data_IF_807833698642
#
_entry.id   IF_807833698642
#
_cell.length_a   1.000
_cell.length_b   1.000
_cell.length_c   1.000
_cell.angle_alpha   90.00
_cell.angle_beta   90.00
_cell.angle_gamma   90.00
#
_symmetry.space_group_name_H-M   'P 1'
#
loop_
_entity.id
_entity.type
_entity.pdbx_description
1 polymer ?
#
# COMPACT_ATOMS: atom_id res chain seq x y z
N UNK A 1 -9.82 -10.48 -13.08
CA UNK A 1 -9.75 -9.48 -11.94
C UNK A 1 -8.66 -9.11 -11.48
N UNK A 2 -7.53 -7.99 -12.17
CA UNK A 2 -6.41 -7.68 -11.86
C UNK A 2 -6.18 -7.41 -10.17
N UNK A 3 -5.29 -6.99 -9.62
CA UNK A 3 -4.58 -6.99 -8.53
C UNK A 3 -4.16 -5.70 -8.40
N UNK A 4 -4.53 -4.74 -7.36
CA UNK A 4 -3.70 -3.34 -7.44
C UNK A 4 -2.66 -3.33 -5.94
N UNK A 5 -1.61 -3.31 -5.55
CA UNK A 5 -0.60 -3.02 -4.69
C UNK A 5 -0.78 -2.02 -3.79
N UNK A 6 -0.79 -2.15 -2.77
CA UNK A 6 -0.93 -0.78 -1.86
C UNK A 6 0.33 -0.76 -0.91
N UNK A 7 1.30 0.15 -1.09
CA UNK A 7 2.17 0.38 -0.16
C UNK A 7 2.15 1.79 0.28
N UNK A 8 1.77 1.67 1.60
CA UNK A 8 1.07 2.70 2.33
C UNK A 8 1.68 2.31 4.08
N UNK A 9 2.28 3.58 4.52
CA UNK A 9 1.95 3.70 5.52
C UNK A 9 2.39 5.31 6.60
N UNK A 10 1.85 5.47 7.84
CA UNK A 10 1.89 7.46 8.51
C UNK A 10 3.45 6.78 8.95
N UNK A 11 4.22 8.21 8.71
CA UNK A 11 5.81 8.06 9.36
C UNK A 11 5.43 8.24 10.35
N UNK A 12 6.22 7.90 11.17
CA UNK A 12 6.50 8.27 12.81
C UNK A 12 7.81 9.62 13.05
N UNK A 13 7.39 10.41 14.22
CA UNK A 13 8.16 11.45 14.45
C UNK A 13 9.97 10.96 14.48
N UNK A 14 10.02 9.64 15.08
CA UNK A 14 11.25 9.61 15.61
C UNK A 14 11.82 8.05 14.78
N UNK A 15 11.66 8.21 13.71
CA UNK A 15 11.99 7.30 12.15
C UNK A 15 12.60 8.40 11.23
N UNK A 16 13.50 8.90 10.83
CA UNK A 16 13.61 9.40 9.59
C UNK A 16 13.37 10.78 9.12
N UNK A 17 13.43 11.20 8.27
CA UNK A 17 12.72 12.78 8.22
C UNK A 17 11.73 12.92 7.65
N UNK A 18 10.93 11.39 7.17
CA UNK A 18 10.14 11.39 6.21
C UNK A 18 8.75 11.99 6.73
N UNK A 19 8.62 12.09 8.20
CA UNK A 19 7.35 12.50 8.76
C UNK A 19 7.31 14.44 8.71
N UNK A 20 8.47 15.06 8.39
CA UNK A 20 8.71 16.15 8.13
C UNK A 20 7.39 16.81 7.06
N UNK A 21 7.58 16.05 5.85
CA UNK A 21 6.52 16.19 4.60
C UNK A 21 5.35 15.47 4.79
N UNK A 22 5.10 14.57 5.67
CA UNK A 22 4.01 13.68 5.78
C UNK A 22 2.69 14.11 6.13
N UNK A 23 1.44 14.20 5.61
CA UNK A 23 0.56 14.79 6.42
C UNK A 23 -0.84 13.27 6.37
N UNK A 24 -0.67 12.99 8.11
CA UNK A 24 -1.43 11.97 8.28
C UNK A 24 -3.16 11.56 7.68
N UNK A 25 -3.46 13.16 7.41
CA UNK A 25 -4.70 13.13 7.06
C UNK A 25 -4.95 12.75 6.19
N UNK A 26 -3.43 13.20 4.81
CA UNK A 26 -4.03 12.59 3.60
C UNK A 26 -3.62 11.69 3.11
N UNK A 27 -2.68 10.64 3.91
CA UNK A 27 -2.27 9.68 3.70
C UNK A 27 -3.89 8.44 3.72
N UNK A 28 -4.78 9.44 4.98
CA UNK A 28 -5.88 8.60 5.02
C UNK A 28 -6.95 8.89 4.21
N UNK A 29 -6.98 9.62 3.89
CA UNK A 29 -8.38 10.45 2.39
C UNK A 29 -7.43 9.52 1.02
N UNK A 30 -5.79 9.68 0.61
CA UNK A 30 -5.72 9.04 -0.11
C UNK A 30 -5.75 7.40 -0.52
N UNK A 31 -5.79 6.64 0.90
CA UNK A 31 -5.84 5.32 0.59
C UNK A 31 -7.35 4.90 0.83
N UNK A 32 -8.21 5.77 1.42
CA UNK A 32 -9.89 5.89 1.20
C UNK A 32 -9.97 5.87 0.38
N UNK A 33 -9.92 6.81 -1.21
CA UNK A 33 -10.54 6.93 -1.91
C UNK A 33 -9.86 5.88 -2.91
N UNK A 34 -8.60 5.51 -2.58
CA UNK A 34 -7.92 4.29 -3.41
C UNK A 34 -8.76 2.88 -3.54
N UNK A 35 -9.43 3.11 -2.17
CA UNK A 35 -10.17 1.72 -2.58
C UNK A 35 -11.51 1.83 -2.96
N UNK A 36 -12.48 2.97 -2.90
CA UNK A 36 -13.19 3.41 -3.08
C UNK A 36 -13.22 3.10 -4.52
N UNK A 37 -12.04 3.55 -5.31
CA UNK A 37 -12.02 4.18 -6.68
C UNK A 37 -11.88 2.66 -7.65
N UNK A 38 -11.46 1.34 -6.77
CA UNK A 38 -11.29 0.46 -7.47
C UNK A 38 -11.85 -1.22 -6.78
N UNK A 39 -11.88 -1.08 -6.06
CA UNK A 39 -12.97 -2.30 -4.89
C UNK A 39 -13.75 -2.82 -5.98
N UNK A 40 -14.17 -2.15 -6.95
CA UNK A 40 -15.14 -3.15 -7.72
C UNK A 40 -14.65 -3.58 -8.65
N UNK A 41 -13.62 -3.78 -9.46
CA UNK A 41 -13.04 -3.83 -10.28
C UNK A 41 -11.38 -4.56 -10.21
N UNK A 42 -10.82 -4.48 -9.23
CA UNK A 42 -9.66 -5.07 -8.81
C UNK A 42 -9.50 -5.24 -7.52
N UNK A 43 -8.47 -6.33 -6.89
CA UNK A 43 -8.63 -6.85 -5.80
C UNK A 43 -7.22 -5.72 -4.91
N UNK A 44 -7.10 -5.53 -3.62
CA UNK A 44 -6.31 -4.66 -3.27
C UNK A 44 -5.18 -5.69 -2.25
N UNK A 45 -4.02 -5.56 -2.41
CA UNK A 45 -3.16 -6.37 -1.94
C UNK A 45 -2.52 -5.64 -0.91
N UNK A 46 -2.03 -5.94 -0.21
CA UNK A 46 -1.35 -4.85 0.91
C UNK A 46 -0.06 -6.18 2.20
N UNK A 47 1.01 -5.63 2.39
CA UNK A 47 1.32 -5.99 3.87
C UNK A 47 0.93 -5.53 5.12
N UNK A 48 0.77 -6.61 6.16
CA UNK A 48 -0.40 -5.84 7.31
C UNK A 48 0.88 -5.10 8.61
N UNK A 49 0.60 -4.00 8.10
CA UNK A 49 1.19 -2.37 8.51
C UNK A 49 -0.17 -2.32 9.81
N UNK A 50 -0.05 -1.88 11.11
CA UNK A 50 -0.71 -1.53 12.09
C UNK A 50 -1.44 0.15 11.78
N UNK A 51 -0.85 0.42 11.21
CA UNK A 51 -1.83 1.80 10.79
C UNK A 51 -2.54 1.68 9.61
N UNK A 52 -2.47 0.80 8.94
CA UNK A 52 -3.39 0.97 7.27
C UNK A 52 -4.55 -0.30 7.20
N UNK A 53 -3.91 -1.38 8.44
CA UNK A 53 -4.63 -2.59 8.04
C UNK A 53 -5.97 -1.88 9.07
N UNK A 54 -6.18 -1.29 10.32
CA UNK A 54 -7.41 -1.24 10.87
C UNK A 54 -7.86 0.02 9.74
N UNK A 55 -7.57 0.97 8.93
CA UNK A 55 -8.14 1.99 8.38
C UNK A 55 -8.75 1.39 6.88
N UNK A 56 -8.19 0.24 6.27
CA UNK A 56 -8.59 -0.66 5.36
C UNK A 56 -10.29 -0.81 5.79
N UNK A 57 -9.97 -1.87 6.66
CA UNK A 57 -11.24 -2.78 7.34
C UNK A 57 -12.44 -1.84 7.62
N UNK A 58 -12.01 -0.21 8.08
CA UNK A 58 -13.19 0.45 8.90
C UNK A 58 -13.73 1.31 7.38
N UNK A 59 -12.86 0.91 6.29
CA UNK A 59 -13.74 1.76 5.05
C UNK A 59 -14.30 0.55 4.06
N UNK A 60 -14.11 -0.78 4.19
CA UNK A 60 -15.23 -1.68 3.85
C UNK A 60 -15.75 -1.53 4.67
N UNK A 61 -16.38 -1.67 5.66
CA UNK A 61 -17.40 -1.42 6.86
C UNK A 61 -18.01 -1.09 6.30
N UNK A 62 -17.55 0.76 6.23
CA UNK A 62 -18.76 1.82 5.64
C UNK A 62 -19.08 1.57 3.83
N UNK A 63 -18.77 0.80 3.42
CA UNK A 63 -18.91 0.26 1.95
C UNK A 63 -19.95 -0.67 1.78
N UNK A 64 -20.13 -1.45 2.95
CA UNK A 64 -20.56 -2.85 2.89
C UNK A 64 -20.31 -4.13 2.33
N UNK A 65 -18.83 -3.81 1.47
CA UNK A 65 -18.28 -5.19 0.41
C UNK A 65 -17.81 -5.91 0.72
N UNK A 66 -18.06 -7.15 0.43
CA UNK A 66 -17.45 -8.89 0.95
C UNK A 66 -15.91 -8.71 0.99
N UNK A 67 -15.52 -8.55 1.85
CA UNK A 67 -13.89 -8.59 1.93
C UNK A 67 -13.09 -9.81 1.43
N UNK A 68 -14.17 -10.98 1.15
CA UNK A 68 -13.60 -12.20 0.78
C UNK A 68 -13.05 -12.33 -0.59
N UNK A 69 -13.55 -11.33 -1.19
CA UNK A 69 -13.31 -11.77 -2.87
C UNK A 69 -12.74 -10.14 -3.46
N UNK A 70 -12.45 -9.28 -2.73
CA UNK A 70 -11.71 -8.01 -3.18
C UNK A 70 -10.63 -7.37 -2.42
N UNK A 71 -10.15 -8.07 -0.84
CA UNK A 71 -9.08 -7.68 -0.64
C UNK A 71 -8.23 -9.17 -0.12
N UNK A 72 -6.78 -8.73 0.11
CA UNK A 72 -5.84 -10.08 0.44
C UNK A 72 -4.66 -9.16 1.18
N UNK A 73 -4.54 -9.80 2.74
CA UNK A 73 -3.71 -9.31 3.40
C UNK A 73 -2.94 -10.37 3.68
N UNK A 74 -1.03 -9.69 3.59
CA UNK A 74 -0.16 -10.45 3.70
C UNK A 74 0.45 -10.32 5.18
N UNK A 75 0.84 -11.69 5.55
CA UNK A 75 0.99 -11.10 7.16
C UNK A 75 2.48 -12.09 7.61
N UNK A 76 3.37 -11.42 7.86
CA UNK A 76 4.71 -12.31 8.59
C UNK A 76 4.18 -12.97 9.86
N UNK A 77 4.60 -14.25 10.25
CA UNK A 77 4.47 -14.92 11.16
C UNK A 77 5.19 -14.48 12.23
N UNK A 78 6.59 -13.77 11.91
CA UNK A 78 6.98 -12.87 12.93
C UNK A 78 6.66 -11.93 13.70
N UNK A 79 5.35 -11.78 13.43
CA UNK A 79 4.29 -11.03 14.75
C UNK A 79 3.25 -11.34 15.04
N UNK A 80 2.99 -12.73 15.00
CA UNK A 80 2.13 -13.45 15.47
C UNK A 80 1.13 -13.19 16.80
N UNK A 81 2.54 -12.49 17.72
CA UNK A 81 1.69 -12.21 19.59
C UNK A 81 1.25 -10.28 19.10
N UNK A 82 1.35 -9.81 17.94
CA UNK A 82 1.65 -8.44 17.78
C UNK A 82 0.65 -7.83 16.78
N UNK A 83 -0.26 -8.95 15.91
CA UNK A 83 -1.19 -8.09 15.08
C UNK A 83 -2.40 -7.42 15.22
N UNK A 84 -2.73 -6.81 14.71
CA UNK A 84 -3.85 -5.74 14.91
C UNK A 84 -5.28 -6.53 15.34
N UNK A 85 -6.34 -6.07 16.21
CA UNK A 85 -7.52 -7.25 16.13
C UNK A 85 -8.45 -6.94 14.87
N UNK A 86 -7.87 -6.50 14.44
CA UNK A 86 -9.14 -6.45 13.28
C UNK A 86 -8.80 -7.29 12.01
N UNK A 87 -7.37 -7.87 12.18
CA UNK A 87 -6.39 -9.22 11.51
C UNK A 87 -7.54 -10.70 11.15
N UNK A 88 -8.29 -10.77 12.53
CA UNK A 88 -8.96 -11.46 12.48
C UNK A 88 -10.61 -11.48 11.62
N UNK A 89 -10.55 -10.07 11.53
CA UNK A 89 -11.99 -10.03 10.06
C UNK A 89 -11.45 -10.22 8.87
N UNK A 90 -10.16 -10.38 8.58
CA UNK A 90 -10.01 -10.89 7.38
C UNK A 90 -10.17 -11.97 7.45
N UNK A 91 -11.21 -12.63 6.07
CA UNK A 91 -10.85 -13.92 6.35
C UNK A 91 -9.80 -14.45 5.13
N UNK A 92 -8.99 -13.60 4.41
CA UNK A 92 -7.68 -13.55 3.32
C UNK A 92 -6.68 -13.72 3.62
N UNK A 93 -6.16 -13.67 4.44
CA UNK A 93 -4.67 -13.46 5.24
C UNK A 93 -3.73 -14.77 4.87
N UNK A 94 -3.27 -14.22 3.98
CA UNK A 94 -1.85 -14.91 3.25
C UNK A 94 -0.76 -14.37 4.71
N UNK A 95 -0.80 -15.69 5.25
CA UNK A 95 0.78 -15.77 6.11
C UNK A 95 1.93 -16.42 5.41
N UNK A 96 3.17 -16.02 6.07
CA UNK A 96 4.46 -16.37 5.41
C UNK A 96 5.02 -16.17 6.73
N UNK A 97 6.26 -17.54 6.59
CA UNK A 97 6.75 -17.97 7.74
C UNK A 97 7.79 -16.79 8.36
N UNK A 98 7.71 -16.90 10.16
CA UNK A 98 9.00 -16.20 10.23
C UNK A 98 10.18 -16.61 9.62
N UNK A 99 11.62 -16.04 9.53
CA UNK A 99 12.68 -16.65 9.46
C UNK A 99 13.67 -16.46 10.89
N UNK A 100 14.25 -17.54 10.63
CA UNK A 100 15.45 -17.07 11.79
C UNK A 100 16.58 -15.94 11.58
N UNK A 101 16.79 -15.77 10.46
CA UNK A 101 17.70 -14.74 10.12
C UNK A 101 17.21 -13.58 10.88
N UNK A 102 15.68 -13.65 11.54
CA UNK A 102 15.19 -12.18 11.82
C UNK A 102 14.32 -11.49 11.28
N UNK A 103 13.90 -10.54 11.86
CA UNK A 103 12.73 -9.48 11.19
C UNK A 103 12.82 -8.58 9.89
N UNK A 104 14.23 -8.81 9.29
CA UNK A 104 14.32 -8.43 7.58
C UNK A 104 14.71 -9.34 6.92
N UNK A 105 14.53 -10.51 7.28
CA UNK A 105 14.66 -11.83 6.44
C UNK A 105 13.21 -12.48 6.26
N UNK A 106 12.02 -12.50 7.27
CA UNK A 106 11.05 -12.71 7.67
C UNK A 106 10.00 -11.61 7.01
N UNK A 107 10.49 -10.19 6.69
CA UNK A 107 9.64 -9.24 5.94
C UNK A 107 10.60 -9.58 4.26
N UNK A 108 11.28 -9.78 4.13
CA UNK A 108 11.71 -9.75 2.21
C UNK A 108 10.86 -11.01 2.15
N UNK A 109 11.00 -12.29 3.32
CA UNK A 109 10.19 -13.49 2.41
C UNK A 109 8.94 -13.18 2.20
N UNK A 110 7.93 -12.26 2.72
CA UNK A 110 7.23 -11.87 2.78
C UNK A 110 6.77 -10.66 1.54
N UNK A 111 7.43 -9.95 1.35
CA UNK A 111 7.30 -8.66 0.27
C UNK A 111 7.39 -9.75 -0.82
N UNK A 112 8.93 -10.30 -1.39
CA UNK A 112 8.66 -11.72 -2.40
C UNK A 112 7.61 -12.28 -2.36
N UNK A 113 7.00 -12.84 -1.91
CA UNK A 113 5.34 -13.90 -1.92
C UNK A 113 4.61 -12.93 -2.43
N UNK A 114 4.27 -11.59 -2.10
CA UNK A 114 3.23 -10.77 -2.31
C UNK A 114 3.48 -10.06 -3.50
N UNK A 115 4.68 -9.91 -3.61
CA UNK A 115 4.79 -8.92 -4.92
C UNK A 115 5.50 -9.23 -6.44
N UNK A 116 5.39 -11.26 -6.21
CA UNK A 116 5.83 -11.60 -6.80
C UNK A 116 4.32 -12.35 -7.81
N UNK A 117 3.35 -11.90 -7.47
CA UNK A 117 2.32 -12.54 -7.66
C UNK A 117 1.96 -12.02 -9.36
N UNK A 118 1.38 -12.87 -10.53
CA UNK A 118 0.86 -12.47 -11.37
C UNK A 118 0.05 -11.65 -12.07
N UNK A 119 -1.10 -11.88 -10.92
CA UNK A 119 -2.20 -10.64 -11.14
C UNK A 119 -2.54 -9.35 -11.12
N UNK A 120 -0.69 -8.93 -10.82
CA UNK A 120 -0.32 -7.39 -10.03
C UNK A 120 -0.11 -6.65 -11.08
N UNK A 121 -1.78 -5.68 -11.66
CA UNK A 121 -1.34 -5.08 -12.87
C UNK A 121 -0.77 -3.24 -12.15
N UNK A 122 -1.04 -3.24 -11.37
CA UNK A 122 -0.60 -1.78 -10.76
C UNK A 122 -0.06 -1.92 -9.41
N UNK A 123 0.49 -0.87 -8.62
CA UNK A 123 1.39 -0.54 -7.31
C UNK A 123 1.07 0.86 -7.19
N UNK A 124 0.39 0.99 -5.67
CA UNK A 124 0.19 2.64 -5.70
C UNK A 124 0.89 2.43 -4.18
N UNK A 125 1.50 3.64 -4.34
CA UNK A 125 2.61 4.38 -2.79
C UNK A 125 2.12 5.73 -2.04
N UNK A 126 1.69 5.63 -0.68
CA UNK A 126 1.08 6.71 -0.04
C UNK A 126 1.55 6.83 1.15
N UNK A 127 2.44 7.82 1.26
CA UNK A 127 2.83 8.12 2.46
C UNK A 127 4.50 7.28 2.39
N UNK A 128 5.03 6.93 3.65
CA UNK A 128 5.55 5.98 3.96
C UNK A 128 7.07 6.34 4.27
N UNK A 129 7.73 5.51 4.68
CA UNK A 129 9.28 5.68 5.36
C UNK A 129 10.03 4.54 4.09
N UNK A 130 11.05 3.78 4.96
CA UNK A 130 12.05 2.98 3.99
C UNK A 130 11.44 1.84 3.45
N UNK A 131 10.37 1.25 4.11
CA UNK A 131 9.23 0.31 3.63
C UNK A 131 9.07 0.69 1.91
N UNK A 132 8.75 1.61 1.55
CA UNK A 132 8.32 2.11 0.31
C UNK A 132 9.03 2.02 -0.89
N UNK A 133 10.74 2.10 -0.38
CA UNK A 133 11.38 2.22 -1.27
C UNK A 133 11.98 0.99 -1.68
N UNK A 134 11.81 0.29 -0.50
CA UNK A 134 12.55 -1.53 -0.76
C UNK A 134 11.23 -2.20 -1.39
N UNK A 135 10.10 -1.85 -1.29
CA UNK A 135 8.48 -2.81 -1.65
C UNK A 135 8.38 -1.91 -3.05
N UNK A 136 8.93 -0.57 -3.79
CA UNK A 136 9.03 -0.37 -5.21
C UNK A 136 9.85 -0.95 -5.91
N UNK A 137 11.06 -1.04 -5.70
CA UNK A 137 12.05 -1.88 -6.33
C UNK A 137 11.80 -2.99 -6.61
N UNK A 138 11.30 -4.13 -5.50
CA UNK A 138 11.31 -5.20 -5.67
C UNK A 138 9.79 -5.84 -6.48
N UNK A 139 8.50 -4.45 -6.51
CA UNK A 139 7.27 -4.62 -6.98
C UNK A 139 7.71 -4.24 -9.09
N UNK A 140 8.82 -3.18 -8.96
CA UNK A 140 9.45 -3.33 -10.18
C UNK A 140 9.99 -4.50 -10.80
N UNK A 141 11.04 -4.58 -9.92
CA UNK A 141 11.86 -6.03 -10.64
C UNK A 141 10.51 -7.46 -11.09
N UNK A 142 9.56 -7.61 -10.12
CA UNK A 142 8.82 -8.87 -10.38
C UNK A 142 7.05 -8.44 -11.41
N UNK A 143 7.20 -6.75 -11.90
CA UNK A 143 5.99 -6.66 -12.19
C UNK A 143 6.60 -5.58 -13.26
N UNK A 144 7.49 -5.56 -14.27
CA UNK A 144 8.26 -4.51 -15.24
C UNK A 144 7.23 -3.83 -16.04
N UNK A 145 5.78 -4.26 -16.51
CA UNK A 145 4.98 -4.14 -17.29
C UNK A 145 3.96 -3.60 -16.50
N UNK A 146 3.80 -3.70 -14.97
CA UNK A 146 2.77 -3.44 -14.01
C UNK A 146 2.92 -1.90 -13.75
N UNK A 147 1.70 -0.62 -13.78
CA UNK A 147 1.56 0.58 -13.33
C UNK A 147 2.29 1.17 -12.13
N UNK A 148 3.32 2.00 -12.31
CA UNK A 148 3.58 2.25 -10.96
C UNK A 148 2.98 3.88 -10.65
N UNK A 149 2.49 4.18 -9.53
CA UNK A 149 1.58 5.40 -8.92
C UNK A 149 2.20 5.77 -7.59
N UNK A 150 3.04 6.43 -7.63
CA UNK A 150 3.43 7.19 -5.98
C UNK A 150 2.20 8.25 -5.84
N UNK A 151 1.42 8.82 -4.94
CA UNK A 151 1.02 9.91 -4.79
C UNK A 151 1.68 10.86 -3.70
N UNK A 152 1.93 11.87 -4.34
CA UNK A 152 3.13 12.96 -3.81
C UNK A 152 2.46 13.38 -2.48
N UNK A 153 1.41 13.81 -2.93
CA UNK A 153 0.70 15.10 -1.74
C UNK A 153 0.44 14.34 -0.40
N UNK A 154 0.36 13.81 -0.24
CA UNK A 154 0.26 12.84 1.35
C UNK A 154 1.80 12.64 2.10
N UNK A 155 3.20 13.35 1.36
CA UNK A 155 4.57 13.86 1.86
C UNK A 155 5.12 12.32 1.63
N UNK A 156 6.25 12.03 2.55
CA UNK A 156 6.64 10.88 2.63
C UNK A 156 7.57 10.06 1.78
N UNK A 157 8.18 8.61 2.08
CA UNK A 157 8.71 8.36 0.73
C UNK A 157 8.03 8.07 -0.46
N UNK A 158 6.63 8.24 -0.40
CA UNK A 158 5.89 8.57 -1.98
C UNK A 158 6.14 9.67 -2.56
N UNK A 159 6.19 10.89 -2.42
CA UNK A 159 6.71 11.93 -2.65
C UNK A 159 8.08 12.39 -2.98
N UNK A 160 9.11 11.67 -1.95
CA UNK A 160 10.48 11.34 -2.72
C UNK A 160 10.56 10.68 -3.61
N UNK A 161 9.74 9.29 -4.16
CA UNK A 161 9.29 8.32 -5.30
C UNK A 161 9.13 9.16 -6.51
N UNK A 162 7.86 10.04 -6.34
CA UNK A 162 7.18 10.50 -6.92
C UNK A 162 8.03 11.71 -8.20
N UNK A 163 9.45 12.73 -7.19
CA UNK A 163 9.84 13.03 -7.60
C UNK A 163 11.27 12.15 -8.64
N UNK A 164 11.40 11.35 -7.88
CA UNK A 164 12.60 10.57 -8.42
C UNK A 164 11.99 9.92 -9.66
N UNK A 165 10.97 9.63 -9.91
CA UNK A 165 10.69 9.34 -11.53
C UNK A 165 10.24 9.94 -12.03
N UNK A 166 9.59 11.21 -11.93
CA UNK A 166 9.47 12.45 -12.79
C UNK A 166 7.96 11.83 -13.18
N UNK A 167 6.93 11.64 -12.58
CA UNK A 167 5.65 11.47 -12.33
C UNK A 167 4.45 12.46 -12.52
N UNK A 168 5.14 13.41 -11.67
CA UNK A 168 4.43 14.52 -11.12
C UNK A 168 5.29 15.99 -11.19
N UNK A 169 4.64 17.51 -11.30
CA UNK A 169 5.52 17.90 -12.11
C UNK A 169 4.89 19.32 -11.45
N UNK A 170 5.76 20.42 -11.27
CA UNK A 170 4.91 21.53 -10.48
C UNK A 170 4.03 21.46 -9.69
N UNK A 171 2.37 22.04 -10.22
CA UNK A 171 1.80 22.09 -9.07
C UNK A 171 1.22 20.70 -8.87
N UNK A 172 1.30 19.75 -9.35
CA UNK A 172 0.77 18.23 -9.61
C UNK A 172 0.72 17.50 -8.52
N UNK A 173 2.38 18.14 -8.02
CA UNK A 173 2.69 17.53 -6.44
C UNK A 173 1.91 17.82 -5.25
N UNK A 174 1.27 18.46 -5.42
CA UNK A 174 0.40 19.06 -4.58
C UNK A 174 -1.16 18.75 -4.69
N UNK A 175 -1.11 18.09 -5.79
CA UNK A 175 -2.83 17.84 -6.01
C UNK A 175 -3.37 16.39 -4.86
N UNK A 176 -4.65 17.03 -4.62
CA UNK A 176 -5.53 16.43 -3.55
C UNK A 176 -6.82 15.64 -4.48
N UNK A 177 -6.94 15.44 -5.04
CA UNK A 177 -8.07 15.88 -6.05
C UNK A 177 -7.60 13.75 -5.93
N UNK A 178 -7.70 12.83 -5.42
CA UNK A 178 -7.56 11.84 -5.46
C UNK A 178 -8.38 10.97 -5.97
N UNK A 179 -9.57 11.26 -6.56
CA UNK A 179 -10.26 10.57 -7.13
C UNK A 179 -10.30 10.79 -8.52
N UNK A 180 -9.94 12.01 -9.22
CA UNK A 180 -9.46 12.21 -10.41
C UNK A 180 -7.91 11.43 -10.79
N UNK A 181 -7.56 11.57 -9.60
CA UNK A 181 -6.20 11.03 -9.99
C UNK A 181 -6.08 9.20 -9.94
N UNK A 182 -6.59 8.86 -9.38
CA UNK A 182 -7.09 7.18 -9.57
C UNK A 182 -7.85 7.05 -10.48
N UNK A 183 -9.24 7.77 -10.79
CA UNK A 183 -9.78 7.59 -12.11
C UNK A 183 -9.01 7.65 -13.58
N UNK A 184 -7.70 8.88 -12.86
CA UNK A 184 -7.38 9.22 -14.53
C UNK A 184 -6.35 7.80 -14.74
N UNK A 185 -5.88 7.28 -13.68
CA UNK A 185 -4.52 6.31 -13.59
C UNK A 185 -5.03 4.92 -13.15
N UNK A 186 -6.13 4.97 -13.03
CA UNK A 186 -6.26 3.18 -12.56
C UNK A 186 -8.11 2.77 -13.59
N UNK A 187 -8.60 4.01 -14.02
CA UNK A 187 -9.73 3.52 -14.76
C UNK A 187 -9.50 2.76 -15.59
N UNK A 188 -8.81 2.19 -16.28
CA UNK A 188 -8.48 2.23 -17.57
C UNK A 188 -7.39 0.53 -17.69
N UNK A 189 -6.73 0.23 -16.28
CA UNK A 189 -6.55 -0.93 -16.18
C UNK A 189 -6.56 -2.39 -15.93
#
# INVERSE_FOLDING_TARGET
>A
MGAIFLSASVPLVNRGSYHETANPFLIQCAVRELIISVIRQHKIIWGGHPAITPMIWSICEDLGVDYSETVVLYQSRFFDDRYPEENDHFKNVIFTDAKPEGLDASLLLMREKMLSRDDLVAAVFVGGMEGVEHEFELFKNFNPTAKILPIPSPGGAALDLAKSLGCFSGADLNDVDFAQIFHTHLGNI
#
